data_IF_754977762971
#
_entry.id   IF_754977762971
#
_cell.length_a   1.000
_cell.length_b   1.000
_cell.length_c   1.000
_cell.angle_alpha   90.00
_cell.angle_beta   90.00
_cell.angle_gamma   90.00
#
_symmetry.space_group_name_H-M   'P 1'
#
loop_
_entity.id
_entity.type
_entity.pdbx_description
1 polymer ?
#
# COMPACT_ATOMS: atom_id res chain seq x y z
N UNK A 1 -12.69 57.41 -34.46
CA UNK A 1 -13.66 56.14 -33.29
C UNK A 1 -13.25 55.27 -33.37
N UNK A 2 -12.00 54.52 -32.73
CA UNK A 2 -11.26 52.92 -32.72
C UNK A 2 -11.79 52.38 -31.26
N UNK A 3 -13.14 51.48 -31.46
CA UNK A 3 -13.49 51.16 -30.36
C UNK A 3 -12.02 49.32 -29.98
N UNK A 4 -11.38 49.86 -28.95
CA UNK A 4 -10.48 48.77 -28.36
C UNK A 4 -11.11 47.78 -26.95
N UNK A 5 -11.72 46.71 -27.76
CA UNK A 5 -12.26 45.74 -27.09
C UNK A 5 -10.99 44.81 -26.83
N UNK A 6 -10.32 45.17 -25.09
CA UNK A 6 -9.52 44.11 -24.89
C UNK A 6 -10.48 42.86 -23.92
N UNK A 7 -10.23 41.91 -24.70
CA UNK A 7 -10.82 40.87 -23.89
C UNK A 7 -9.94 40.11 -23.15
N UNK A 8 -10.58 40.38 -21.40
CA UNK A 8 -9.43 39.56 -20.44
C UNK A 8 -9.72 38.16 -20.89
N UNK A 9 -9.26 37.10 -20.71
CA UNK A 9 -9.13 35.39 -21.00
C UNK A 9 -8.84 35.38 -19.67
N UNK A 10 -9.75 34.74 -18.79
CA UNK A 10 -9.58 34.48 -17.24
C UNK A 10 -8.88 33.06 -17.54
N UNK A 11 -7.69 32.82 -17.43
CA UNK A 11 -7.08 31.70 -17.53
C UNK A 11 -7.38 31.11 -15.78
N UNK A 12 -8.14 29.82 -16.28
CA UNK A 12 -8.68 29.01 -15.18
C UNK A 12 -7.52 27.91 -15.04
N UNK A 13 -6.75 28.54 -13.95
CA UNK A 13 -5.62 27.59 -13.49
C UNK A 13 -6.63 25.82 -13.00
N UNK A 14 -6.54 24.92 -14.14
CA UNK A 14 -7.35 23.84 -13.48
C UNK A 14 -6.26 23.16 -12.56
N UNK A 15 -6.64 23.44 -11.45
CA UNK A 15 -5.69 22.20 -10.02
C UNK A 15 -6.50 21.32 -10.32
N UNK A 16 -5.78 20.75 -10.61
CA UNK A 16 -6.07 19.07 -10.88
C UNK A 16 -5.63 18.37 -9.53
N UNK A 17 -6.63 18.87 -8.10
CA UNK A 17 -6.26 18.20 -7.16
C UNK A 17 -6.79 16.38 -7.23
N UNK A 18 -5.86 15.94 -7.22
CA UNK A 18 -6.45 14.32 -7.58
C UNK A 18 -6.76 13.59 -6.05
N UNK A 19 -7.98 13.37 -6.03
CA UNK A 19 -8.57 12.73 -5.05
C UNK A 19 -7.94 11.68 -4.52
N UNK A 20 -7.67 11.83 -3.01
CA UNK A 20 -7.09 10.93 -2.39
C UNK A 20 -7.77 9.48 -2.57
N UNK A 21 -7.18 8.15 -2.50
CA UNK A 21 -7.73 6.84 -3.21
C UNK A 21 -8.02 6.21 -0.86
N UNK A 22 -9.24 5.91 -1.10
CA UNK A 22 -9.04 5.27 0.56
C UNK A 22 -8.54 4.06 0.19
N UNK A 23 -7.70 3.24 1.20
CA UNK A 23 -7.31 2.02 1.35
C UNK A 23 -8.94 1.17 1.42
N UNK A 24 -8.28 -0.33 0.87
CA UNK A 24 -9.28 -1.37 1.28
C UNK A 24 -9.57 -1.70 2.72
N UNK A 25 -10.67 -1.60 3.03
CA UNK A 25 -11.06 -1.69 4.40
C UNK A 25 -10.90 -3.47 4.60
N UNK A 26 -10.17 -4.02 5.73
CA UNK A 26 -10.29 -5.35 6.02
C UNK A 26 -10.50 -5.61 7.20
N UNK A 27 -11.07 -6.42 7.46
CA UNK A 27 -11.31 -7.55 8.85
C UNK A 27 -10.65 -7.91 9.42
N UNK A 28 -10.51 -8.45 11.03
CA UNK A 28 -9.53 -9.43 11.59
C UNK A 28 -9.74 -10.59 10.81
N UNK A 29 -8.69 -11.57 10.99
CA UNK A 29 -9.14 -13.25 10.00
C UNK A 29 -9.14 -12.89 8.78
N UNK A 30 -10.18 -13.84 8.03
CA UNK A 30 -9.98 -13.79 6.66
C UNK A 30 -11.00 -12.47 5.75
N UNK A 31 -10.36 -12.36 5.00
CA UNK A 31 -10.66 -11.79 3.87
C UNK A 31 -10.70 -12.08 2.79
N UNK A 32 -12.14 -12.14 1.52
CA UNK A 32 -11.99 -12.69 0.62
C UNK A 32 -11.78 -12.18 -0.79
N UNK A 33 -10.96 -12.03 -1.90
CA UNK A 33 -10.50 -10.75 -2.15
C UNK A 33 -10.13 -11.82 -3.71
N UNK A 34 -10.28 -10.73 -5.01
CA UNK A 34 -9.86 -11.00 -6.24
C UNK A 34 -8.45 -10.40 -6.30
N UNK A 35 -7.19 -11.26 -5.89
CA UNK A 35 -5.85 -10.43 -5.83
C UNK A 35 -5.29 -10.33 -7.25
N UNK A 36 -6.06 -11.53 -8.00
CA UNK A 36 -5.71 -12.27 -9.34
C UNK A 36 -6.24 -12.27 -10.44
N UNK A 37 -7.46 -11.68 -10.14
CA UNK A 37 -8.73 -11.50 -11.06
C UNK A 37 -9.22 -12.51 -11.81
N UNK A 38 -8.76 -13.40 -11.08
CA UNK A 38 -9.30 -15.23 -11.22
C UNK A 38 -10.39 -15.61 -10.76
N UNK A 39 -11.67 -15.01 -10.34
CA UNK A 39 -12.65 -15.41 -9.88
C UNK A 39 -12.90 -15.75 -8.91
N UNK A 40 -12.29 -14.75 -7.91
CA UNK A 40 -12.52 -14.30 -6.37
C UNK A 40 -12.80 -15.01 -5.25
N UNK A 41 -12.03 -15.72 -4.89
CA UNK A 41 -11.65 -16.01 -3.61
C UNK A 41 -10.38 -16.38 -3.05
N UNK A 42 -9.47 -15.79 -3.66
CA UNK A 42 -7.75 -15.52 -2.46
C UNK A 42 -8.46 -14.79 -1.10
N UNK A 43 -7.29 -15.19 -0.17
CA UNK A 43 -7.27 -14.68 0.95
C UNK A 43 -6.27 -13.82 1.36
N UNK A 44 -6.88 -12.97 2.33
CA UNK A 44 -5.81 -12.30 2.60
C UNK A 44 -6.49 -12.25 4.73
N UNK A 45 -5.38 -12.68 5.27
CA UNK A 45 -5.57 -13.42 6.58
C UNK A 45 -4.94 -11.76 7.25
N UNK A 46 -5.46 -11.07 8.29
CA UNK A 46 -5.03 -10.22 9.05
C UNK A 46 -5.56 -10.72 10.49
N UNK A 47 -3.96 -10.71 11.08
CA UNK A 47 -4.18 -10.86 12.68
C UNK A 47 -3.08 -10.76 13.16
N UNK A 48 -2.75 -10.60 14.47
CA UNK A 48 -1.63 -9.81 15.22
C UNK A 48 -0.83 -10.74 15.97
N UNK A 49 0.41 -10.30 16.25
CA UNK A 49 1.38 -11.03 16.73
C UNK A 49 1.56 -10.37 18.23
N UNK A 50 0.92 -11.35 19.07
CA UNK A 50 0.96 -11.25 20.04
C UNK A 50 2.22 -11.74 21.07
N UNK A 51 3.51 -10.86 21.49
CA UNK A 51 4.23 -11.34 22.21
C UNK A 51 4.13 -10.57 23.98
N UNK A 52 3.14 -10.11 24.53
CA UNK A 52 2.63 -9.45 25.50
C UNK A 52 2.91 -8.00 25.38
N UNK A 53 3.03 -7.14 24.37
CA UNK A 53 2.98 -5.82 24.24
C UNK A 53 1.98 -4.62 24.47
N UNK A 54 1.35 -3.56 24.60
CA UNK A 54 0.06 -2.87 24.22
C UNK A 54 -0.16 -2.78 23.11
N UNK A 55 0.51 -2.65 22.34
CA UNK A 55 0.19 -2.34 20.61
C UNK A 55 0.63 -3.38 19.99
N UNK A 56 0.14 -4.69 19.77
CA UNK A 56 0.45 -5.80 19.11
C UNK A 56 0.71 -5.49 17.37
N UNK A 57 1.52 -5.98 16.81
CA UNK A 57 2.07 -6.05 15.49
C UNK A 57 1.14 -6.32 14.78
N UNK A 58 0.07 -5.74 13.50
CA UNK A 58 -0.60 -5.96 12.74
C UNK A 58 0.18 -6.49 11.65
N UNK A 59 -0.17 -8.23 10.94
CA UNK A 59 0.26 -8.49 10.12
C UNK A 59 -0.56 -9.00 8.71
N UNK A 60 -0.47 -9.22 7.44
CA UNK A 60 -0.62 -9.56 6.67
C UNK A 60 -0.75 -10.73 5.50
N UNK A 61 -1.10 -11.74 5.75
CA UNK A 61 -0.83 -12.96 5.12
C UNK A 61 -1.50 -12.98 3.87
N UNK A 62 -1.01 -13.32 2.63
CA UNK A 62 -1.77 -13.37 1.54
C UNK A 62 -1.81 -14.76 0.93
N UNK A 63 -2.55 -15.59 0.44
CA UNK A 63 -3.19 -16.67 -0.02
C UNK A 63 -3.71 -16.67 -1.69
N UNK A 64 -3.15 -17.02 -2.49
CA UNK A 64 -3.82 -17.19 -3.83
C UNK A 64 -4.46 -18.02 -3.83
N UNK A 65 -5.67 -18.72 -4.41
CA UNK A 65 -6.39 -19.78 -4.93
C UNK A 65 -6.00 -20.25 -6.30
N UNK A 66 -5.30 -21.48 -6.30
CA UNK A 66 -5.09 -22.37 -7.42
C UNK A 66 -6.42 -23.09 -8.23
N UNK A 67 -6.05 -23.50 -9.41
CA UNK A 67 -7.63 -23.70 -10.08
C UNK A 67 -7.21 -25.42 -9.59
N UNK A 68 -6.45 -26.17 -8.95
CA UNK A 68 -6.99 -27.34 -8.28
C UNK A 68 -7.33 -27.47 -7.04
N UNK A 69 -7.46 -26.33 -6.80
CA UNK A 69 -8.30 -26.32 -5.44
C UNK A 69 -7.33 -25.69 -4.25
N UNK A 70 -5.92 -25.94 -4.33
CA UNK A 70 -4.98 -25.67 -3.36
C UNK A 70 -5.21 -23.92 -3.43
N UNK A 71 -4.19 -23.65 -1.87
CA UNK A 71 -3.86 -22.35 -2.08
C UNK A 71 -2.53 -22.06 -2.47
N UNK A 72 -1.79 -20.90 -2.80
CA UNK A 72 -0.11 -20.53 -2.68
C UNK A 72 -0.07 -19.23 -1.72
N UNK A 73 0.59 -19.41 -0.83
CA UNK A 73 1.07 -18.72 0.26
C UNK A 73 1.89 -17.27 -1.06
N UNK A 74 1.81 -16.26 -0.47
CA UNK A 74 2.91 -15.32 -1.44
C UNK A 74 4.22 -15.03 -0.20
N UNK A 75 5.06 -15.04 -0.79
CA UNK A 75 6.06 -14.17 0.08
C UNK A 75 6.04 -12.93 0.41
N UNK A 76 6.90 -12.32 1.65
CA UNK A 76 7.18 -11.18 1.19
C UNK A 76 8.29 -10.21 0.62
N UNK A 77 8.03 -9.26 -0.14
CA UNK A 77 9.37 -8.89 -1.14
C UNK A 77 10.62 -8.91 -0.60
N UNK A 78 11.41 -9.48 -1.13
CA UNK A 78 12.87 -9.34 -0.45
C UNK A 78 13.08 -9.90 0.78
N UNK A 79 12.29 -11.22 0.79
CA UNK A 79 12.58 -11.35 2.62
C UNK A 79 12.18 -13.11 1.94
N UNK A 80 12.49 -13.60 3.78
CA UNK A 80 12.52 -14.88 3.62
C UNK A 80 11.04 -15.44 4.33
N UNK A 81 10.24 -14.22 4.92
CA UNK A 81 8.60 -14.12 5.62
C UNK A 81 7.58 -14.29 4.73
N UNK A 82 6.76 -14.54 5.33
CA UNK A 82 5.51 -14.70 4.98
C UNK A 82 4.11 -13.56 5.00
N UNK A 83 4.48 -12.97 5.97
CA UNK A 83 3.83 -11.94 6.88
C UNK A 83 4.10 -10.78 6.15
N UNK A 84 3.13 -9.35 6.33
CA UNK A 84 3.66 -8.04 5.88
C UNK A 84 3.13 -7.30 6.86
N UNK A 85 4.50 -7.44 8.42
CA UNK A 85 3.82 -6.60 9.43
C UNK A 85 4.11 -5.34 9.54
N UNK A 86 2.97 -4.89 10.22
CA UNK A 86 3.32 -3.27 10.59
C UNK A 86 4.88 -3.39 11.72
N UNK A 87 5.26 -1.92 12.25
CA UNK A 87 6.46 -1.77 12.94
C UNK A 87 6.53 -0.56 13.80
N UNK A 88 6.59 -0.86 15.13
CA UNK A 88 6.39 0.29 16.00
C UNK A 88 8.17 0.58 16.33
N UNK A 89 8.09 1.89 16.91
CA UNK A 89 9.83 2.07 17.28
C UNK A 89 9.86 1.22 18.89
N UNK A 90 9.03 1.13 19.51
CA UNK A 90 8.71 0.24 20.72
C UNK A 90 7.92 0.05 21.15
N UNK A 91 7.73 -1.01 22.51
CA UNK A 91 6.23 -1.58 22.78
C UNK A 91 5.28 -0.28 23.61
N UNK A 92 6.02 1.25 23.59
CA UNK A 92 5.72 1.88 23.99
C UNK A 92 5.08 3.19 23.52
N UNK A 93 6.12 3.28 21.94
CA UNK A 93 5.47 4.02 21.06
C UNK A 93 3.87 3.76 20.41
N UNK A 94 2.63 4.76 20.43
CA UNK A 94 1.52 3.97 19.96
C UNK A 94 1.44 5.27 18.38
N UNK A 95 2.61 4.77 18.17
CA UNK A 95 2.31 5.51 16.30
C UNK A 95 3.51 4.54 15.71
N UNK A 96 3.58 4.07 14.36
CA UNK A 96 4.09 2.98 13.70
C UNK A 96 5.46 3.71 12.54
N UNK A 97 6.31 3.00 12.94
CA UNK A 97 7.51 3.16 11.89
C UNK A 97 7.32 3.00 10.00
N UNK A 98 6.46 1.58 10.36
CA UNK A 98 6.43 1.04 9.28
C UNK A 98 4.85 0.94 9.19
N UNK A 99 4.13 0.53 7.85
CA UNK A 99 2.50 0.23 8.25
C UNK A 99 2.45 -0.63 6.31
N UNK A 100 1.51 -1.69 6.20
CA UNK A 100 1.21 -2.13 4.84
C UNK A 100 -0.26 -1.90 4.82
N UNK A 101 -0.80 -1.39 3.82
CA UNK A 101 -1.98 -1.03 3.65
C UNK A 101 -2.19 -1.55 2.26
N UNK A 102 -3.55 -2.17 1.52
CA UNK A 102 -3.86 -2.50 -0.14
C UNK A 102 -4.88 -1.48 -0.21
N UNK A 103 -4.79 -0.95 -1.51
CA UNK A 103 -5.16 -0.53 -2.64
C UNK A 103 -6.19 -0.97 -3.46
N UNK A 104 -7.04 -0.44 -3.77
CA UNK A 104 -7.69 -1.05 -4.99
C UNK A 104 -8.15 0.09 -6.23
N UNK A 105 -7.44 0.17 -7.35
CA UNK A 105 -7.49 1.43 -8.72
C UNK A 105 -8.09 0.32 -9.84
N UNK A 106 -9.26 0.44 -10.30
CA UNK A 106 -9.93 -0.01 -11.37
C UNK A 106 -10.08 -1.02 -10.29
N UNK A 107 -9.59 -2.25 -11.41
CA UNK A 107 -9.81 -3.86 -10.48
C UNK A 107 -8.44 -4.19 -10.07
N UNK A 108 -7.41 -3.35 -9.90
CA UNK A 108 -5.85 -3.60 -9.98
C UNK A 108 -5.83 -3.69 -8.29
N UNK A 109 -5.39 -4.35 -7.33
CA UNK A 109 -5.14 -4.58 -6.17
C UNK A 109 -3.66 -4.29 -6.53
N UNK A 110 -3.14 -3.42 -5.33
CA UNK A 110 -1.77 -2.42 -4.66
C UNK A 110 -1.21 -2.70 -3.63
N UNK A 111 -0.48 -3.66 -3.01
CA UNK A 111 0.29 -3.27 -1.72
C UNK A 111 0.92 -2.21 -2.28
N UNK A 112 0.93 -1.38 -0.74
CA UNK A 112 1.48 0.02 -0.62
C UNK A 112 2.11 -0.32 1.05
N UNK A 113 3.33 -0.13 1.13
CA UNK A 113 4.21 -0.03 2.58
C UNK A 113 4.70 1.23 2.21
N UNK A 114 3.85 1.92 3.46
CA UNK A 114 4.36 3.27 4.30
C UNK A 114 5.73 3.04 5.48
N UNK A 115 6.86 3.39 5.12
CA UNK A 115 8.17 3.60 6.24
C UNK A 115 8.92 4.92 6.45
N UNK A 116 8.79 5.35 7.96
CA UNK A 116 9.71 6.51 7.88
C UNK A 116 11.10 6.50 7.48
N UNK A 117 11.59 7.55 6.94
CA UNK A 117 12.95 8.10 5.96
C UNK A 117 13.87 8.63 7.20
N UNK A 118 14.86 8.20 7.06
CA UNK A 118 15.64 8.70 7.79
C UNK A 118 15.69 7.97 9.42
N UNK A 119 17.51 7.95 9.90
CA UNK A 119 17.77 7.77 11.08
C UNK A 119 16.64 8.24 12.36
N UNK A 120 16.29 9.03 12.80
CA UNK A 120 15.78 9.50 13.63
C UNK A 120 14.26 8.94 12.92
N UNK A 121 13.68 8.18 13.28
CA UNK A 121 12.29 7.59 13.58
C UNK A 121 11.59 8.33 14.12
N UNK A 122 12.05 8.64 15.75
CA UNK A 122 10.46 8.85 16.76
C UNK A 122 10.01 10.05 16.09
N UNK A 123 11.04 11.19 15.85
CA UNK A 123 10.28 12.75 15.70
C UNK A 123 9.62 12.36 13.70
N UNK A 124 8.12 13.52 13.82
CA UNK A 124 7.82 13.68 12.38
C UNK A 124 8.41 13.66 11.23
N UNK A 125 8.72 12.42 10.46
CA UNK A 125 9.70 12.43 9.00
C UNK A 125 8.64 12.67 7.99
N UNK A 126 9.07 12.85 6.72
CA UNK A 126 8.92 12.60 5.33
C UNK A 126 8.65 10.48 5.23
N UNK A 127 7.78 10.25 5.04
CA UNK A 127 7.35 8.62 4.92
C UNK A 127 7.91 8.57 3.01
N UNK A 128 8.25 7.44 3.29
CA UNK A 128 8.57 6.68 2.00
C UNK A 128 7.43 5.59 1.74
N UNK A 129 6.69 5.77 0.51
CA UNK A 129 5.31 5.28 -0.06
C UNK A 129 6.14 4.22 -1.15
N UNK A 130 5.93 2.97 -1.10
CA UNK A 130 6.60 1.99 -1.68
C UNK A 130 5.06 1.00 -2.29
N UNK A 131 5.16 1.29 -3.69
CA UNK A 131 3.94 0.85 -4.30
C UNK A 131 4.53 -0.68 -4.87
N UNK A 132 3.46 -1.67 -4.82
CA UNK A 132 3.80 -2.99 -5.41
C UNK A 132 2.58 -3.39 -5.90
N UNK A 133 2.92 -3.91 -7.27
CA UNK A 133 1.91 -4.33 -8.03
C UNK A 133 1.97 -6.65 -7.64
N UNK A 134 0.82 -6.95 -7.93
CA UNK A 134 0.57 -8.20 -8.09
C UNK A 134 1.07 -8.64 -9.19
N UNK A 135 2.00 -9.90 -9.11
CA UNK A 135 2.47 -10.58 -10.48
C UNK A 135 2.82 -12.02 -10.49
N UNK A 136 2.33 -12.49 -11.12
CA UNK A 136 2.53 -13.69 -11.58
C UNK A 136 3.71 -14.32 -12.40
N UNK A 137 4.40 -15.70 -12.14
CA UNK A 137 5.42 -15.40 -12.55
C UNK A 137 5.48 -17.48 -13.08
N UNK A 138 5.20 -18.06 -14.35
CA UNK A 138 5.61 -19.57 -14.12
C UNK A 138 6.91 -19.87 -14.88
N UNK A 139 7.33 -19.12 -15.54
CA UNK A 139 8.63 -19.44 -16.57
C UNK A 139 10.14 -19.72 -15.96
N UNK A 140 10.08 -19.27 -14.92
CA UNK A 140 11.91 -19.23 -13.71
C UNK A 140 11.11 -20.12 -12.71
N UNK A 141 12.09 -21.28 -12.53
CA UNK A 141 12.19 -22.40 -11.67
C UNK A 141 13.32 -21.83 -10.47
N UNK A 142 12.14 -21.68 -9.62
CA UNK A 142 12.88 -21.02 -8.20
C UNK A 142 12.22 -19.92 -7.73
N UNK A 143 11.81 -19.09 -8.86
CA UNK A 143 10.92 -17.68 -8.21
C UNK A 143 9.62 -18.29 -7.77
N UNK A 144 8.94 -16.81 -6.98
CA UNK A 144 7.70 -16.88 -7.11
C UNK A 144 6.88 -17.13 -7.64
N UNK A 145 5.59 -18.17 -7.59
CA UNK A 145 4.80 -18.13 -8.45
C UNK A 145 3.63 -17.00 -8.53
N UNK A 146 3.24 -16.39 -7.49
CA UNK A 146 2.95 -15.06 -6.74
C UNK A 146 3.92 -14.32 -5.92
N UNK A 147 3.90 -13.23 -6.69
CA UNK A 147 4.66 -11.92 -5.03
C UNK A 147 3.71 -10.50 -5.76
N UNK A 148 4.71 -9.89 -4.91
CA UNK A 148 4.13 -8.68 -4.83
C UNK A 148 5.51 -7.89 -4.89
N UNK A 149 5.60 -7.82 -6.49
CA UNK A 149 6.66 -7.21 -7.27
C UNK A 149 6.93 -5.15 -7.01
N UNK A 150 7.98 -4.78 -6.47
CA UNK A 150 8.24 -3.63 -6.59
C UNK A 150 7.86 -2.87 -7.67
N UNK A 151 7.14 -1.79 -7.49
CA UNK A 151 7.19 -1.19 -9.18
C UNK A 151 8.09 0.43 -8.73
N UNK A 152 7.69 0.66 -7.59
CA UNK A 152 8.00 2.25 -7.29
C UNK A 152 8.07 2.74 -6.50
N UNK A 153 8.84 3.59 -5.77
CA UNK A 153 8.50 4.39 -4.37
C UNK A 153 8.90 5.73 -4.54
N UNK A 154 7.23 6.80 -4.01
CA UNK A 154 7.26 8.30 -3.53
C UNK A 154 7.57 8.57 -2.08
N UNK A 155 8.30 9.21 -2.26
CA UNK A 155 8.29 9.96 -1.00
C UNK A 155 7.34 11.01 -0.69
N UNK A 156 7.27 11.66 0.56
CA UNK A 156 5.57 12.24 0.91
C UNK A 156 6.01 13.60 0.81
N UNK A 157 5.25 14.61 0.34
CA UNK A 157 5.05 16.18 0.15
C UNK A 157 5.43 16.46 1.95
N UNK A 158 4.04 15.86 2.95
CA UNK A 158 4.23 16.55 3.74
C UNK A 158 5.16 15.45 4.90
N UNK A 159 5.07 15.52 6.03
CA UNK A 159 5.92 15.14 7.14
C UNK A 159 4.64 14.08 8.39
N UNK A 160 5.03 13.45 8.64
CA UNK A 160 4.18 12.45 9.57
C UNK A 160 4.68 11.98 10.95
N UNK A 161 3.92 11.88 11.73
CA UNK A 161 4.22 11.24 13.25
C UNK A 161 3.95 9.75 13.16
N UNK A 162 3.38 8.87 12.14
CA UNK A 162 2.60 7.82 12.40
C UNK A 162 2.60 7.57 10.94
N UNK A 163 3.35 6.49 10.21
CA UNK A 163 3.22 6.35 8.70
C UNK A 163 2.01 6.04 7.67
N UNK A 164 1.15 5.47 8.96
CA UNK A 164 0.05 5.34 8.39
C UNK A 164 -0.59 6.67 7.70
N UNK A 165 -0.75 8.19 8.61
CA UNK A 165 -1.25 9.33 8.22
C UNK A 165 -0.81 9.51 6.77
N UNK A 166 0.55 9.26 6.43
CA UNK A 166 0.79 9.82 5.07
C UNK A 166 0.21 8.57 4.12
N UNK A 167 -1.09 7.85 4.11
CA UNK A 167 -1.55 7.26 3.03
C UNK A 167 -2.84 8.00 2.55
N UNK A 168 -3.18 9.37 2.87
CA UNK A 168 -4.13 10.44 2.33
C UNK A 168 -3.26 10.81 1.53
N UNK A 169 -1.76 10.80 1.35
CA UNK A 169 -1.68 11.42 0.30
C UNK A 169 -1.68 10.07 -1.32
N UNK A 170 -2.07 8.76 -0.95
CA UNK A 170 -1.87 8.41 -1.98
C UNK A 170 -3.04 8.40 -3.11
N UNK A 171 -2.95 8.45 -3.95
CA UNK A 171 -3.82 9.05 -5.23
C UNK A 171 -3.98 8.18 -6.55
N UNK A 172 -5.15 7.91 -7.37
CA UNK A 172 -5.02 7.44 -8.50
C UNK A 172 -3.67 7.71 -9.32
N UNK A 173 -3.11 8.96 -9.47
CA UNK A 173 -1.97 9.28 -10.04
C UNK A 173 -0.94 8.67 -9.63
N UNK A 174 -0.96 8.56 -8.40
CA UNK A 174 0.35 7.70 -7.22
C UNK A 174 -0.30 6.24 -7.81
N UNK A 175 -0.94 5.53 -8.31
CA UNK A 175 -1.14 3.91 -8.56
C UNK A 175 -1.56 4.07 -9.74
N UNK A 176 -1.46 4.77 -11.00
CA UNK A 176 -1.67 4.48 -12.45
C UNK A 176 0.05 3.86 -12.69
N UNK A 177 -0.16 3.48 -14.23
CA UNK A 177 1.30 2.80 -14.89
C UNK A 177 1.88 4.12 -15.27
#
# INVERSE_FOLDING_TARGET
MVNKFVGWLALCAISNTAAALSPVTLKDGINRLDLNQGGGNDYVVVAQFDNNTSHPNLGMTFFVRRPDGGHSIMPVANSNTFTWFDYRLSAAADFLVQDNRLFLSGKHYFLVTARKQGENVFDPTKVVLTIYDFKASRDDPGVPLYEWSERKRVVTQDTYQSVDEAYKEVNEAMLAK
#
